data_IF_180506590980
#
_entry.id   IF_180506590980
#
_cell.length_a   1.000
_cell.length_b   1.000
_cell.length_c   1.000
_cell.angle_alpha   90.00
_cell.angle_beta   90.00
_cell.angle_gamma   90.00
#
_symmetry.space_group_name_H-M   'P 1'
#
loop_
_entity.id
_entity.type
_entity.pdbx_description
1 polymer ?
#
# COMPACT_ATOMS: atom_id res chain seq x y z
N UNK A 1 -1.33 -3.86 -5.11
CA UNK A 1 -1.68 -4.63 -4.15
C UNK A 1 -2.11 -6.01 -4.22
N UNK A 2 -2.51 -6.06 -5.67
CA UNK A 2 -2.97 -7.68 -5.64
C UNK A 2 -1.17 -8.51 -5.81
N UNK A 3 -0.89 -8.16 -6.53
CA UNK A 3 0.84 -8.96 -6.76
C UNK A 3 1.46 -9.43 -5.14
N UNK A 4 0.86 -8.33 -4.57
CA UNK A 4 1.97 -8.59 -2.86
C UNK A 4 1.01 -9.36 -1.93
N UNK A 5 -0.17 -9.17 -2.90
CA UNK A 5 -0.93 -10.21 -1.23
C UNK A 5 -0.86 -11.43 -2.21
N UNK A 6 -0.77 -11.84 -3.20
CA UNK A 6 -1.17 -13.23 -4.26
C UNK A 6 0.64 -13.43 -3.32
N UNK A 7 1.77 -12.87 -3.60
CA UNK A 7 3.13 -13.20 -3.16
C UNK A 7 3.28 -13.64 -1.39
N UNK A 8 2.88 -12.83 -0.62
CA UNK A 8 2.61 -13.43 0.60
C UNK A 8 1.86 -14.40 0.79
N UNK A 9 0.53 -15.21 -0.11
CA UNK A 9 0.36 -16.37 0.09
C UNK A 9 1.29 -17.11 -0.37
N UNK A 10 1.44 -16.66 -1.49
CA UNK A 10 2.56 -17.92 -1.93
C UNK A 10 3.73 -18.34 -1.31
N UNK A 11 4.01 -17.18 -0.35
CA UNK A 11 5.41 -17.07 0.46
C UNK A 11 5.35 -17.69 1.92
N UNK A 12 4.02 -17.69 2.51
CA UNK A 12 3.42 -18.62 3.53
C UNK A 12 2.82 -19.87 3.35
N UNK A 13 3.02 -20.22 2.02
CA UNK A 13 2.87 -21.64 1.56
C UNK A 13 1.40 -22.17 1.90
N UNK A 14 0.41 -21.29 1.39
CA UNK A 14 -1.21 -21.46 1.17
C UNK A 14 -1.63 -20.55 0.82
N UNK A 15 -3.18 -20.99 0.20
CA UNK A 15 -3.98 -20.16 -0.78
C UNK A 15 -5.02 -20.00 0.15
N UNK A 16 -5.72 -18.59 -0.27
CA UNK A 16 -7.13 -18.13 0.23
C UNK A 16 -7.62 -18.96 0.62
N UNK A 17 -7.44 -20.17 -0.02
CA UNK A 17 -9.05 -21.39 -0.02
C UNK A 17 -8.82 -22.01 1.11
N UNK A 18 -7.56 -22.45 1.51
CA UNK A 18 -7.01 -23.46 2.15
C UNK A 18 -7.42 -22.41 3.90
N UNK A 19 -7.54 -20.82 3.98
CA UNK A 19 -7.55 -20.08 4.86
C UNK A 19 -8.94 -20.00 5.22
N UNK A 20 -9.94 -20.25 4.13
CA UNK A 20 -11.14 -19.67 4.30
C UNK A 20 -11.94 -21.17 5.02
N UNK A 21 -11.24 -22.62 4.57
CA UNK A 21 -11.54 -23.75 5.37
C UNK A 21 -11.37 -23.56 6.63
N UNK A 22 -10.47 -23.12 7.42
CA UNK A 22 -9.72 -23.21 8.59
C UNK A 22 -10.49 -21.58 9.65
N UNK A 23 -10.80 -20.83 8.93
CA UNK A 23 -11.17 -19.40 9.20
C UNK A 23 -12.86 -18.85 8.89
N UNK A 24 -13.48 -19.02 9.67
CA UNK A 24 -14.68 -18.19 8.54
C UNK A 24 -14.62 -17.19 8.23
N UNK A 25 -15.24 -16.60 6.60
CA UNK A 25 -14.77 -15.61 6.11
C UNK A 25 -15.03 -14.25 6.91
N UNK A 26 -15.94 -14.52 7.86
CA UNK A 26 -16.29 -12.64 8.38
C UNK A 26 -15.48 -13.00 9.33
N UNK A 27 -14.54 -13.89 9.58
CA UNK A 27 -13.34 -12.86 10.71
C UNK A 27 -12.00 -13.18 9.90
N UNK A 28 -12.10 -13.27 8.65
CA UNK A 28 -10.95 -12.83 7.43
C UNK A 28 -10.99 -11.49 7.36
N UNK A 29 -10.22 -10.12 7.93
CA UNK A 29 -9.69 -9.20 7.91
C UNK A 29 -8.56 -8.34 6.65
N UNK A 30 -8.99 -7.53 6.53
CA UNK A 30 -8.14 -6.45 5.69
C UNK A 30 -7.78 -5.07 6.27
N UNK A 31 -6.58 -4.88 6.73
CA UNK A 31 -6.18 -3.47 6.85
C UNK A 31 -5.03 -2.67 6.24
N UNK A 32 -5.26 -3.13 4.41
CA UNK A 32 -3.81 -2.71 3.73
C UNK A 32 -4.09 -1.30 3.68
N UNK A 33 -3.41 -0.50 3.77
CA UNK A 33 -3.28 1.04 3.15
C UNK A 33 -2.26 1.63 2.04
N UNK A 34 -2.89 2.85 1.86
CA UNK A 34 -2.27 3.99 1.20
C UNK A 34 -2.16 5.44 1.14
N UNK A 35 -0.77 5.76 1.10
CA UNK A 35 -0.40 7.36 1.69
C UNK A 35 -1.17 8.72 0.63
N UNK A 36 -1.23 7.83 -0.78
CA UNK A 36 -1.55 8.64 -1.74
C UNK A 36 -3.07 8.15 -2.52
N UNK A 37 -3.43 6.84 -2.29
CA UNK A 37 -4.60 6.46 -2.82
C UNK A 37 -4.59 6.47 -4.36
N UNK A 38 -5.93 6.54 -4.82
CA UNK A 38 -5.84 6.46 -6.45
C UNK A 38 -5.27 8.09 -6.86
N UNK A 39 -4.47 8.98 -7.12
CA UNK A 39 -3.68 9.98 -7.11
C UNK A 39 -3.84 10.01 -8.76
N UNK A 40 -3.16 8.97 -9.20
CA UNK A 40 -3.23 9.03 -10.63
C UNK A 40 -4.60 8.70 -11.64
N UNK A 41 -5.64 8.09 -10.66
CA UNK A 41 -6.62 7.90 -11.34
C UNK A 41 -7.57 9.67 -11.61
N UNK A 42 -7.29 10.18 -10.41
CA UNK A 42 -7.46 11.47 -9.63
C UNK A 42 -7.53 12.39 -11.31
N UNK A 43 -6.01 12.43 -11.54
CA UNK A 43 -5.56 13.42 -12.22
C UNK A 43 -6.05 12.33 -14.21
N UNK A 44 -6.54 11.79 -14.09
CA UNK A 44 -6.54 10.76 -15.24
C UNK A 44 -8.06 12.08 -15.22
N UNK A 45 -9.46 11.53 -14.49
CA UNK A 45 -10.65 12.34 -14.41
C UNK A 45 -10.19 14.02 -14.71
N UNK A 46 -9.61 14.60 -13.99
CA UNK A 46 -9.39 15.99 -13.93
C UNK A 46 -8.69 16.35 -15.82
N UNK A 47 -7.74 15.73 -16.27
CA UNK A 47 -7.46 15.83 -17.46
C UNK A 47 -8.30 15.36 -18.24
N UNK A 48 -8.66 13.81 -18.72
CA UNK A 48 -9.85 13.63 -19.66
C UNK A 48 -11.36 15.11 -19.59
N UNK A 49 -11.51 15.31 -18.54
CA UNK A 49 -12.80 16.42 -18.14
C UNK A 49 -12.58 17.73 -18.59
N UNK A 50 -11.06 18.61 -18.17
CA UNK A 50 -10.91 19.74 -18.80
C UNK A 50 -10.08 19.81 -20.52
N UNK A 51 -9.51 19.11 -20.49
CA UNK A 51 -8.88 18.88 -22.11
C UNK A 51 -9.45 18.07 -23.17
N UNK A 52 -10.04 17.03 -22.67
CA UNK A 52 -10.59 15.82 -23.99
C UNK A 52 -12.00 16.06 -24.05
N UNK A 53 -12.57 16.94 -22.51
CA UNK A 53 -13.98 16.94 -22.71
C UNK A 53 -14.58 15.66 -22.64
N UNK A 54 -14.32 14.25 -22.09
CA UNK A 54 -14.52 12.71 -22.07
C UNK A 54 -14.86 12.63 -20.65
N UNK A 55 -15.87 11.87 -19.93
CA UNK A 55 -16.09 11.40 -18.58
C UNK A 55 -16.07 10.20 -18.61
N UNK A 56 -15.16 9.54 -18.10
CA UNK A 56 -15.02 8.07 -17.82
C UNK A 56 -15.91 7.85 -16.78
N UNK A 57 -16.85 6.71 -16.80
CA UNK A 57 -17.66 6.78 -15.84
C UNK A 57 -17.11 5.77 -14.68
N UNK A 58 -16.39 5.42 -14.50
CA UNK A 58 -15.68 4.67 -13.22
C UNK A 58 -14.71 4.90 -12.55
N UNK A 59 -14.06 6.14 -13.03
CA UNK A 59 -11.97 6.60 -12.96
C UNK A 59 -12.88 7.24 -11.57
N UNK A 60 -14.07 7.44 -10.76
CA UNK A 60 -14.27 7.94 -9.67
C UNK A 60 -14.11 6.93 -8.36
N UNK A 61 -14.31 5.94 -9.09
CA UNK A 61 -14.69 4.10 -8.00
C UNK A 61 -12.95 4.32 -7.60
N UNK A 62 -12.23 4.21 -9.04
CA UNK A 62 -11.00 4.06 -9.05
C UNK A 62 -9.63 4.95 -8.17
N UNK A 63 -10.11 6.10 -8.11
CA UNK A 63 -9.67 7.19 -6.90
C UNK A 63 -9.81 7.51 -5.81
N UNK A 64 -10.76 6.39 -5.55
CA UNK A 64 -11.28 6.34 -4.14
C UNK A 64 -10.36 5.29 -3.23
N UNK A 65 -9.28 5.79 -1.76
CA UNK A 65 -8.14 5.04 -1.52
C UNK A 65 -9.05 3.58 -1.07
N UNK A 66 -9.73 3.43 -0.60
CA UNK A 66 -10.49 1.88 0.15
C UNK A 66 -10.48 0.81 -1.17
N UNK A 67 -10.82 1.21 -2.17
CA UNK A 67 -11.19 0.64 -3.79
C UNK A 67 -9.75 -0.90 -3.79
N UNK A 68 -8.71 -0.36 -3.46
CA UNK A 68 -7.50 -0.64 -3.21
C UNK A 68 -7.35 -2.39 -2.73
N UNK A 69 -7.62 -1.69 -1.72
CA UNK A 69 -8.23 -3.15 -0.62
C UNK A 69 -9.41 -4.08 -0.78
N UNK A 70 -9.92 -3.35 -1.59
CA UNK A 70 -11.82 -3.94 -1.33
C UNK A 70 -11.20 -4.88 -2.84
N UNK A 71 -11.04 -4.57 -3.35
CA UNK A 71 -10.73 -4.83 -4.66
C UNK A 71 -9.96 -6.58 -4.47
N UNK A 72 -9.01 -6.08 -3.63
CA UNK A 72 -8.35 -7.66 -3.47
C UNK A 72 -9.07 -8.48 -2.21
N UNK A 73 -9.90 -7.94 -1.71
CA UNK A 73 -10.53 -9.01 -0.86
C UNK A 73 -11.59 -9.34 -1.57
N UNK A 74 -12.23 -8.38 -2.73
CA UNK A 74 -13.50 -9.09 -3.13
C UNK A 74 -12.71 -10.85 -4.47
N UNK A 75 -11.70 -10.19 -5.32
CA UNK A 75 -10.93 -10.60 -6.28
C UNK A 75 -10.17 -11.63 -6.10
N UNK A 76 -9.88 -12.42 -4.76
CA UNK A 76 -8.64 -12.87 -4.49
C UNK A 76 -9.09 -13.68 -3.05
N UNK A 77 -8.72 -12.72 -1.88
CA UNK A 77 -9.04 -13.13 -0.62
C UNK A 77 -10.80 -13.99 -0.43
N UNK A 78 -11.63 -13.55 -0.64
CA UNK A 78 -12.63 -13.87 -0.41
C UNK A 78 -13.77 -13.73 0.74
N UNK A 79 -12.69 -13.25 1.51
CA UNK A 79 -13.32 -13.21 3.39
C UNK A 79 -14.18 -11.59 2.98
N UNK A 80 -15.02 -11.29 4.05
CA UNK A 80 -15.94 -10.43 4.09
C UNK A 80 -15.95 -9.69 5.63
N UNK A 81 -14.95 -10.36 6.02
CA UNK A 81 -15.00 -9.58 7.89
C UNK A 81 -14.20 -7.66 7.52
N UNK A 82 -13.76 -7.54 8.84
CA UNK A 82 -13.55 -5.90 9.12
C UNK A 82 -12.57 -5.70 8.20
N UNK A 83 -12.63 -4.42 6.93
CA UNK A 83 -11.84 -4.03 6.40
C UNK A 83 -11.64 -2.39 6.31
N UNK A 84 -10.52 -2.23 6.86
CA UNK A 84 -10.07 -0.57 7.20
C UNK A 84 -9.18 0.04 6.58
N UNK A 85 -9.26 1.01 5.59
CA UNK A 85 -8.29 1.48 5.28
C UNK A 85 -7.27 2.33 5.95
N UNK A 86 -5.79 2.40 6.24
CA UNK A 86 -5.41 3.24 6.56
C UNK A 86 -5.06 4.21 6.04
N UNK A 87 -4.76 5.29 6.05
CA UNK A 87 -4.32 6.68 5.34
C UNK A 87 -3.54 7.25 6.51
N UNK A 88 -2.29 7.37 6.48
CA UNK A 88 -1.02 7.55 7.29
C UNK A 88 0.12 8.21 6.53
N UNK A 89 0.26 8.98 5.51
CA UNK A 89 1.00 9.66 4.81
C UNK A 89 2.24 8.06 4.49
N UNK A 90 3.84 8.25 5.06
CA UNK A 90 4.84 7.31 4.93
C UNK A 90 4.92 6.20 6.09
N UNK A 91 4.24 6.61 6.41
CA UNK A 91 3.94 5.10 8.30
C UNK A 91 2.69 4.53 7.74
N UNK A 92 2.11 4.71 6.56
CA UNK A 92 0.41 3.96 6.81
C UNK A 92 0.97 2.47 6.66
N UNK A 93 1.89 1.86 6.43
CA UNK A 93 2.56 0.36 6.45
C UNK A 93 2.71 0.05 7.84
N UNK A 94 2.94 0.80 8.79
CA UNK A 94 3.37 0.58 10.31
C UNK A 94 1.57 0.92 10.83
N UNK A 95 1.13 1.36 10.23
CA UNK A 95 0.00 1.48 11.39
C UNK A 95 -1.49 0.86 10.53
N UNK A 96 -1.26 -0.10 9.15
CA UNK A 96 -1.66 -1.31 8.90
C UNK A 96 -1.51 -1.99 9.58
N UNK A 97 -0.36 -2.76 9.78
CA UNK A 97 0.11 -3.49 10.75
C UNK A 97 -0.25 -3.42 11.97
N UNK A 98 -0.27 -2.79 12.83
CA UNK A 98 -0.99 -2.07 14.22
C UNK A 98 -1.98 -2.49 14.39
N UNK A 99 -3.14 -2.12 13.42
CA UNK A 99 -4.48 -2.23 13.31
C UNK A 99 -4.97 -3.85 13.08
N UNK A 100 -4.41 -4.50 12.24
CA UNK A 100 -4.19 -5.72 11.70
C UNK A 100 -3.92 -6.90 13.06
N UNK A 101 -3.00 -6.55 13.90
CA UNK A 101 -2.94 -6.76 14.95
C UNK A 101 -3.67 -6.64 16.19
N UNK A 102 -4.04 -5.24 16.43
CA UNK A 102 -5.39 -4.80 17.67
C UNK A 102 -6.43 -5.85 17.04
N UNK A 103 -6.68 -6.03 15.86
CA UNK A 103 -8.04 -6.76 15.43
C UNK A 103 -7.98 -8.09 15.64
N UNK A 104 -7.01 -8.80 15.94
CA UNK A 104 -6.50 -10.23 16.43
C UNK A 104 -6.88 -10.03 17.72
N UNK A 105 -6.03 -8.91 18.50
CA UNK A 105 -5.53 -9.22 19.97
C UNK A 105 -6.90 -8.49 20.43
N UNK A 106 -8.24 -8.25 19.97
CA UNK A 106 -9.47 -7.90 20.18
C UNK A 106 -10.60 -8.96 19.53
N UNK A 107 -9.76 -10.00 19.21
CA UNK A 107 -11.27 -10.48 18.94
C UNK A 107 -11.95 -10.64 17.93
N UNK A 108 -11.42 -9.51 16.85
CA UNK A 108 -12.35 -8.92 15.93
C UNK A 108 -12.13 -9.36 14.48
N UNK A 109 -11.07 -10.53 14.27
CA UNK A 109 -10.63 -11.15 13.37
C UNK A 109 -9.54 -12.41 13.94
N UNK A 110 -9.49 -13.53 13.24
CA UNK A 110 -9.00 -14.66 13.17
C UNK A 110 -7.53 -14.77 12.29
N UNK A 111 -7.53 -13.87 10.97
CA UNK A 111 -6.61 -13.86 10.15
C UNK A 111 -6.68 -12.10 9.41
N UNK A 112 -5.84 -11.49 9.14
CA UNK A 112 -5.54 -10.45 8.05
C UNK A 112 -4.59 -10.07 7.55
N UNK A 113 -5.13 -9.70 6.29
CA UNK A 113 -4.61 -9.70 5.48
C UNK A 113 -4.08 -7.86 5.39
N UNK A 114 -2.87 -7.50 5.94
CA UNK A 114 -1.97 -5.85 6.18
C UNK A 114 -1.15 -5.28 5.16
N UNK A 115 -0.78 -4.58 5.18
CA UNK A 115 0.46 -3.67 4.45
C UNK A 115 0.28 -2.35 4.18
N UNK A 116 0.60 -2.03 2.90
CA UNK A 116 0.60 -0.53 2.07
C UNK A 116 0.95 -0.98 0.80
N UNK A 117 0.75 0.03 -0.08
CA UNK A 117 1.35 0.16 -1.42
C UNK A 117 1.01 1.55 -1.75
N UNK A 118 2.13 2.75 -2.50
CA UNK A 118 1.97 3.34 -3.16
C UNK A 118 2.33 3.72 -4.25
N UNK A 119 2.12 4.19 -5.30
CA UNK A 119 2.10 4.42 -6.76
C UNK A 119 2.39 5.97 -6.69
N UNK A 120 3.60 6.13 -6.78
CA UNK A 120 4.35 7.24 -7.49
C UNK A 120 4.10 8.22 -8.23
N UNK A 121 3.25 9.26 -8.71
CA UNK A 121 2.92 9.99 -9.30
C UNK A 121 4.05 11.73 -9.85
N UNK A 122 3.97 12.05 -10.73
CA UNK A 122 4.54 13.17 -11.43
C UNK A 122 4.13 14.28 -10.28
N UNK A 123 3.00 14.58 -9.53
CA UNK A 123 3.12 15.67 -8.51
C UNK A 123 3.51 15.29 -7.69
N UNK A 124 3.81 13.79 -7.09
CA UNK A 124 4.08 13.47 -5.65
C UNK A 124 6.25 14.00 -5.81
N UNK A 125 6.47 13.86 -6.45
CA UNK A 125 7.87 13.73 -7.12
C UNK A 125 8.23 15.80 -7.21
N UNK A 126 7.60 16.22 -7.90
CA UNK A 126 7.38 17.45 -7.95
C UNK A 126 7.22 18.08 -6.35
N UNK A 127 6.13 17.69 -5.43
CA UNK A 127 5.70 18.07 -4.47
C UNK A 127 6.92 18.02 -3.42
N UNK A 128 7.74 16.69 -3.15
CA UNK A 128 8.57 16.37 -2.79
C UNK A 128 9.50 17.32 -2.77
N UNK A 129 10.11 17.38 -4.10
CA UNK A 129 11.31 18.28 -4.64
C UNK A 129 10.81 19.96 -4.27
N UNK A 130 9.95 20.05 -4.33
CA UNK A 130 9.74 21.63 -4.18
C UNK A 130 9.68 22.01 -2.69
N UNK A 131 9.59 21.03 -1.69
CA UNK A 131 9.91 20.85 -0.33
C UNK A 131 11.38 20.97 0.30
N UNK A 132 11.94 20.34 -0.67
CA UNK A 132 13.63 20.15 -0.69
C UNK A 132 14.42 18.69 0.02
N UNK A 133 12.64 18.14 -0.29
CA UNK A 133 13.42 16.49 0.40
C UNK A 133 13.51 15.42 0.10
N UNK A 134 13.90 15.38 -1.77
CA UNK A 134 14.06 15.03 -2.46
C UNK A 134 15.89 14.60 -2.45
N UNK A 135 17.00 14.13 -2.64
CA UNK A 135 17.98 13.86 -3.12
C UNK A 135 18.48 14.92 -4.09
N UNK A 136 19.44 15.89 -4.15
CA UNK A 136 19.75 16.67 -4.82
C UNK A 136 20.86 16.27 -5.64
N UNK A 137 21.13 15.73 -7.15
CA UNK A 137 21.89 14.58 -7.74
C UNK A 137 23.13 15.90 -7.57
N UNK A 138 23.24 17.19 -7.82
CA UNK A 138 24.29 17.35 -8.07
C UNK A 138 25.31 17.82 -6.72
N UNK A 139 24.69 18.07 -5.46
CA UNK A 139 25.25 17.79 -4.07
C UNK A 139 25.76 16.63 -4.03
N UNK A 140 25.06 15.38 -4.55
CA UNK A 140 25.16 13.88 -4.18
C UNK A 140 26.53 13.75 -4.64
N UNK A 141 26.52 14.14 -6.15
CA UNK A 141 27.90 13.65 -7.04
C UNK A 141 28.89 14.66 -6.48
N UNK A 142 29.06 15.72 -6.06
CA UNK A 142 29.60 16.99 -5.42
C UNK A 142 30.33 16.46 -3.88
N UNK A 143 29.71 15.25 -3.20
CA UNK A 143 30.26 13.93 -2.59
C UNK A 143 30.42 12.80 -2.47
N UNK A 144 30.67 12.82 -3.86
CA UNK A 144 31.55 11.74 -4.26
C UNK A 144 30.65 10.67 -4.90
N UNK A 145 29.54 10.94 -4.33
CA UNK A 145 28.51 9.89 -4.35
C UNK A 145 27.72 9.27 -5.78
N UNK A 146 27.93 8.15 -6.08
CA UNK A 146 27.53 7.39 -7.27
C UNK A 146 25.97 7.49 -7.15
N UNK A 147 25.02 7.66 -8.38
CA UNK A 147 23.93 7.37 -8.55
C UNK A 147 23.06 6.56 -7.48
N UNK A 148 23.76 5.50 -8.19
CA UNK A 148 23.14 4.26 -7.50
C UNK A 148 23.14 3.70 -6.34
N UNK A 149 24.10 5.05 -5.24
CA UNK A 149 23.76 4.65 -3.90
C UNK A 149 23.17 6.12 -3.02
N UNK A 150 22.46 6.40 -4.17
CA UNK A 150 21.63 7.83 -3.93
C UNK A 150 20.44 7.56 -2.56
N UNK A 151 19.62 6.53 -2.41
CA UNK A 151 19.01 5.66 -1.62
C UNK A 151 20.06 5.42 -0.82
N UNK A 152 19.82 6.31 0.27
CA UNK A 152 20.85 5.82 1.90
C UNK A 152 20.27 5.99 2.92
N UNK A 153 19.12 5.43 3.54
CA UNK A 153 18.43 5.35 4.39
C UNK A 153 19.65 5.28 5.54
N UNK A 154 19.76 5.89 6.74
CA UNK A 154 20.47 6.00 8.13
C UNK A 154 22.05 6.68 7.63
N UNK A 155 22.38 7.10 6.30
CA UNK A 155 23.39 7.62 6.16
C UNK A 155 23.52 8.73 6.94
N UNK A 156 24.39 9.15 7.35
CA UNK A 156 24.75 10.44 7.55
C UNK A 156 25.22 11.27 6.26
N UNK A 157 25.95 10.85 5.68
CA UNK A 157 25.61 11.14 3.82
C UNK A 157 24.58 11.35 2.64
N UNK A 158 23.39 11.10 3.53
CA UNK A 158 22.28 11.14 2.78
C UNK A 158 21.75 12.46 2.41
N UNK A 159 21.30 12.34 1.17
CA UNK A 159 20.71 13.78 0.86
C UNK A 159 19.08 14.34 0.86
N UNK A 160 18.74 13.26 1.27
CA UNK A 160 16.75 13.32 1.29
C UNK A 160 16.47 12.23 0.42
N UNK A 161 14.68 12.01 0.10
CA UNK A 161 14.95 11.16 -0.76
C UNK A 161 14.85 10.85 -2.36
N UNK A 162 15.03 9.28 -2.52
CA UNK A 162 14.97 8.70 -3.90
C UNK A 162 13.33 8.00 -3.92
N UNK A 163 12.32 8.40 -4.65
CA UNK A 163 10.94 8.47 -4.62
C UNK A 163 10.89 6.75 -5.79
N UNK A 164 10.31 6.25 -5.13
CA UNK A 164 10.09 4.95 -5.60
C UNK A 164 8.53 4.27 -5.39
N UNK A 165 8.01 3.85 -6.41
CA UNK A 165 6.57 2.89 -6.31
C UNK A 165 6.90 1.41 -5.65
N UNK A 166 6.67 1.39 -4.70
CA UNK A 166 6.35 0.00 -3.97
C UNK A 166 5.06 -0.33 -3.19
N UNK A 167 5.19 -1.51 -2.65
CA UNK A 167 4.16 -2.01 -1.70
C UNK A 167 4.55 -3.42 -0.97
N UNK A 168 4.21 -3.50 0.25
CA UNK A 168 4.10 -5.14 0.50
C UNK A 168 2.85 -5.86 1.28
N UNK A 169 2.75 -6.47 1.49
CA UNK A 169 1.69 -7.48 2.26
C UNK A 169 2.04 -8.64 3.32
N UNK A 170 1.40 -8.47 4.30
CA UNK A 170 2.01 -9.16 5.67
C UNK A 170 0.94 -10.22 6.12
N UNK A 171 0.77 -11.38 5.88
CA UNK A 171 -0.05 -12.34 6.69
C UNK A 171 0.38 -12.08 8.00
N UNK A 172 -1.48 -11.65 9.14
CA UNK A 172 -1.33 -11.90 10.29
C UNK A 172 -2.48 -13.24 10.80
N UNK A 173 -2.08 -14.03 11.64
CA UNK A 173 -3.30 -14.94 12.04
C UNK A 173 -2.80 -15.04 13.85
N UNK A 174 -4.22 -15.76 14.37
CA UNK A 174 -3.74 -16.27 15.57
C UNK A 174 -2.97 -17.21 15.85
N UNK A 175 -2.12 -17.31 16.77
CA UNK A 175 -0.94 -18.39 17.10
C UNK A 175 -1.95 -19.76 16.88
N UNK A 176 -3.13 -19.79 17.24
CA UNK A 176 -3.78 -21.10 17.40
C UNK A 176 -4.25 -21.49 15.98
N UNK A 177 -4.31 -20.50 15.07
CA UNK A 177 -4.83 -20.76 14.27
C UNK A 177 -3.61 -21.43 13.09
N UNK A 178 -2.64 -20.34 13.46
CA UNK A 178 -1.36 -20.74 12.24
C UNK A 178 -0.93 -22.51 12.81
N UNK A 179 -1.09 -23.09 14.09
CA UNK A 179 -1.00 -24.41 14.52
C UNK A 179 -1.88 -25.63 13.65
#
# INVERSE_FOLDING_TARGET
>A
NIVTTVDAYLSAGFTPTEILEAVHPSMVASTQGTGFGGMASMRKLYLDRFLNHEIPTDILQEALPNVVAAHVMQSYIGGYGNMVQPVSACATAAVSLEEGADKIALGKADFVVTGAIDDIGVESVIGFGNMNATANSEEMYAKGIDARFFSRANDRRRGGFVESQGGGTILLTRGDVAL
#
